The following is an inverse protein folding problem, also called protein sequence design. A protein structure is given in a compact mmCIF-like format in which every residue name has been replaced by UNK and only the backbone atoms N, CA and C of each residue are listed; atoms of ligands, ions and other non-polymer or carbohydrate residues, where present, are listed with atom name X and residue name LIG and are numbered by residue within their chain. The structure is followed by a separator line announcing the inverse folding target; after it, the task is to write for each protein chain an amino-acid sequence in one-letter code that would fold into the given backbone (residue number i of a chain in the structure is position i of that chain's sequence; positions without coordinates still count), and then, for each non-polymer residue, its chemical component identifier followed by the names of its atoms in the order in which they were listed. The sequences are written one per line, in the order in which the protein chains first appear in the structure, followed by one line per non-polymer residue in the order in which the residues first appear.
data_IF_447903096149
#
_entry.id   IF_447903096149
#
_cell.length_a   1.000
_cell.length_b   1.000
_cell.length_c   1.000
_cell.angle_alpha   90.00
_cell.angle_beta   90.00
_cell.angle_gamma   90.00
#
_symmetry.space_group_name_H-M   'P 1'
#
loop_
_entity.id
_entity.type
_entity.pdbx_description
1 polymer ?
#
# COMPACT_ATOMS: atom_id res chain seq x y z
N UNK A 1 12.18 -7.39 -27.02
CA UNK A 1 11.80 -7.95 -26.55
C UNK A 1 12.11 -8.15 -25.26
N UNK A 2 10.68 -7.96 -24.06
CA UNK A 2 11.59 -8.34 -22.64
C UNK A 2 12.29 -9.73 -22.69
N UNK A 3 13.61 -9.61 -21.65
CA UNK A 3 14.35 -10.88 -21.56
C UNK A 3 14.41 -10.72 -20.01
N UNK A 4 14.74 -11.89 -19.67
CA UNK A 4 15.23 -11.87 -18.33
C UNK A 4 15.16 -11.22 -17.00
N UNK A 5 16.34 -10.22 -17.63
CA UNK A 5 16.94 -9.11 -17.03
C UNK A 5 15.82 -7.82 -16.93
N UNK A 6 15.03 -7.25 -17.94
CA UNK A 6 14.37 -6.36 -18.18
C UNK A 6 14.02 -5.72 -16.83
N UNK A 7 13.26 -6.47 -16.20
CA UNK A 7 12.91 -5.47 -14.74
C UNK A 7 13.77 -5.48 -13.77
N UNK A 8 14.89 -5.95 -14.09
CA UNK A 8 16.23 -5.94 -13.10
C UNK A 8 16.82 -4.40 -13.65
N UNK A 9 17.26 -4.28 -14.64
CA UNK A 9 18.13 -3.39 -15.35
C UNK A 9 16.95 -2.34 -15.54
N UNK A 10 15.71 -2.29 -15.22
CA UNK A 10 14.73 -0.55 -15.35
C UNK A 10 14.53 -0.46 -13.83
N UNK A 11 14.50 -1.25 -13.04
CA UNK A 11 14.52 -1.05 -11.34
C UNK A 11 15.88 -0.17 -11.42
N UNK A 12 17.14 -0.72 -11.60
CA UNK A 12 18.02 0.09 -11.08
C UNK A 12 18.05 1.71 -11.59
N UNK A 13 17.50 1.44 -12.66
CA UNK A 13 16.91 3.07 -13.15
C UNK A 13 15.73 3.96 -12.63
N UNK A 14 15.15 3.25 -11.88
CA UNK A 14 13.84 3.82 -11.12
C UNK A 14 14.64 4.24 -9.84
N UNK A 15 14.89 3.32 -9.06
CA UNK A 15 15.84 3.57 -8.01
C UNK A 15 16.85 4.95 -7.71
N UNK A 16 17.40 5.06 -9.15
CA UNK A 16 18.56 6.39 -8.67
C UNK A 16 17.44 7.60 -9.13
N UNK A 17 16.20 7.33 -9.56
CA UNK A 17 15.52 8.62 -9.52
C UNK A 17 14.48 8.81 -7.71
N UNK A 18 15.09 10.63 -7.32
CA UNK A 18 14.89 10.44 -6.38
C UNK A 18 12.79 10.64 -6.54
N UNK A 19 12.31 10.24 -5.35
CA UNK A 19 10.60 10.62 -5.71
C UNK A 19 9.82 10.19 -4.13
N UNK A 20 11.00 10.14 -3.13
CA UNK A 20 10.46 10.30 -1.93
C UNK A 20 10.07 11.52 -1.31
N UNK A 21 9.34 11.15 -0.23
CA UNK A 21 7.40 11.42 0.20
C UNK A 21 8.27 11.86 1.96
N UNK A 22 8.01 13.16 1.98
CA UNK A 22 8.44 14.32 1.95
C UNK A 22 9.75 14.44 0.73
N UNK A 23 9.91 15.24 -0.02
CA UNK A 23 11.34 15.27 -0.84
C UNK A 23 10.99 15.51 -2.46
N UNK A 24 12.01 15.07 -3.27
CA UNK A 24 11.31 15.39 -4.83
C UNK A 24 9.96 14.83 -4.98
N UNK A 25 9.53 14.02 -4.77
CA UNK A 25 7.98 13.39 -4.92
C UNK A 25 8.54 12.86 -6.63
N UNK A 26 6.75 12.33 -7.03
CA UNK A 26 7.23 11.57 -8.73
C UNK A 26 7.29 12.08 -9.42
N UNK A 27 7.29 13.76 -9.90
CA UNK A 27 7.03 14.03 -11.20
C UNK A 27 8.35 13.42 -12.27
N UNK A 28 9.25 13.34 -11.46
CA UNK A 28 10.70 12.80 -12.26
C UNK A 28 10.67 11.02 -12.99
N UNK A 29 9.81 10.49 -11.94
CA UNK A 29 9.77 9.49 -12.54
C UNK A 29 8.29 8.69 -13.03
N UNK A 30 7.50 9.78 -12.82
CA UNK A 30 6.36 9.96 -13.95
C UNK A 30 6.25 10.09 -14.87
N UNK A 31 7.62 10.86 -15.45
CA UNK A 31 8.13 11.58 -16.84
C UNK A 31 9.06 10.73 -17.41
N UNK A 32 9.43 9.81 -16.52
CA UNK A 32 10.27 8.81 -16.70
C UNK A 32 10.26 7.44 -17.20
N UNK A 33 8.95 7.13 -16.71
CA UNK A 33 7.95 5.91 -17.11
C UNK A 33 6.95 6.26 -18.22
N UNK A 34 6.57 7.73 -18.43
CA UNK A 34 5.78 8.21 -19.74
C UNK A 34 6.38 7.86 -21.03
N UNK A 35 7.80 8.41 -20.68
CA UNK A 35 8.34 8.75 -21.71
C UNK A 35 9.33 7.21 -22.42
N UNK A 36 9.25 6.01 -20.90
CA UNK A 36 9.24 4.10 -21.89
C UNK A 36 8.40 3.77 -22.14
N UNK A 37 6.96 4.48 -22.13
CA UNK A 37 6.41 3.30 -22.60
C UNK A 37 5.62 4.52 -24.21
N UNK A 38 5.93 5.62 -24.23
CA UNK A 38 5.94 5.89 -25.38
C UNK A 38 6.97 5.70 -26.68
N UNK A 39 8.19 5.09 -25.74
CA UNK A 39 9.09 4.71 -27.06
C UNK A 39 9.14 3.30 -27.48
N UNK A 40 8.19 2.91 -26.73
CA UNK A 40 7.99 1.08 -26.80
C UNK A 40 6.94 0.77 -27.99
N UNK A 41 6.02 2.12 -27.41
CA UNK A 41 5.13 2.08 -28.68
C UNK A 41 5.15 2.87 -30.12
N UNK A 42 6.14 3.51 -30.05
CA UNK A 42 7.01 4.12 -31.09
C UNK A 42 7.63 2.89 -32.09
N UNK A 43 8.66 2.29 -30.89
CA UNK A 43 9.30 1.12 -31.46
C UNK A 43 8.85 -0.28 -32.15
N UNK A 44 7.79 -0.31 -31.50
CA UNK A 44 6.67 -1.50 -32.22
C UNK A 44 5.88 -1.15 -33.31
N UNK A 45 5.54 0.21 -32.91
CA UNK A 45 4.99 1.60 -34.37
C UNK A 45 3.82 0.09 -35.14
N UNK A 46 3.10 -0.43 -34.75
CA UNK A 46 2.43 -1.19 -35.15
C UNK A 46 0.76 -0.94 -35.05
N UNK A 47 -0.13 -0.62 -36.18
CA UNK A 47 -1.74 0.11 -35.97
C UNK A 47 -2.38 -0.23 -35.13
N UNK A 48 -2.18 -1.50 -34.56
CA UNK A 48 -3.42 -2.20 -33.63
C UNK A 48 -2.80 -0.95 -32.16
N UNK A 49 -1.67 -0.63 -31.61
CA UNK A 49 -0.95 -0.43 -30.59
C UNK A 49 -1.85 1.70 -30.57
N UNK A 50 -2.58 2.02 -31.76
CA UNK A 50 -3.08 3.36 -32.06
C UNK A 50 -4.17 3.30 -31.29
N UNK A 51 -4.98 1.87 -30.23
CA UNK A 51 -5.46 2.02 -29.85
C UNK A 51 -5.58 1.90 -27.96
N UNK A 52 -3.99 1.51 -27.55
CA UNK A 52 -3.20 1.74 -26.25
C UNK A 52 -3.54 3.37 -25.62
N UNK A 53 -4.04 3.67 -24.40
CA UNK A 53 -4.20 4.83 -24.45
C UNK A 53 -3.00 5.51 -23.01
N UNK A 54 -2.68 6.34 -22.85
CA UNK A 54 -2.13 6.51 -22.38
C UNK A 54 -2.09 7.87 -21.30
N UNK A 55 -2.94 8.02 -20.35
CA UNK A 55 -3.61 9.08 -19.38
C UNK A 55 -2.84 9.52 -17.89
N UNK A 56 -2.84 10.88 -17.34
CA UNK A 56 -2.12 11.48 -16.66
C UNK A 56 -3.56 11.96 -15.69
N UNK A 57 -3.61 11.49 -14.23
CA UNK A 57 -4.70 12.34 -13.49
C UNK A 57 -3.62 13.14 -12.63
N UNK A 58 -3.87 14.49 -12.66
CA UNK A 58 -3.22 15.24 -11.39
C UNK A 58 -3.93 14.80 -10.15
N UNK A 59 -3.11 14.09 -9.07
CA UNK A 59 -3.84 14.01 -7.47
C UNK A 59 -3.25 15.30 -7.04
N UNK A 60 -2.41 15.78 -6.48
CA UNK A 60 -1.92 16.72 -6.00
C UNK A 60 -1.15 17.66 -6.69
N UNK A 61 -0.89 19.02 -6.20
CA UNK A 61 -0.36 19.93 -6.99
C UNK A 61 1.05 19.26 -8.08
N UNK A 62 1.17 19.27 -9.57
CA UNK A 62 2.28 18.94 -9.89
C UNK A 62 2.90 17.28 -9.58
N UNK A 63 1.73 16.37 -8.87
CA UNK A 63 1.62 15.24 -8.83
C UNK A 63 0.97 13.94 -9.33
N UNK A 64 1.02 13.57 -10.62
CA UNK A 64 0.18 12.60 -11.29
C UNK A 64 0.46 11.32 -11.02
N UNK A 65 -1.08 10.48 -10.87
CA UNK A 65 -1.19 8.98 -11.34
C UNK A 65 -0.85 9.13 -12.70
N UNK A 66 0.08 8.12 -13.52
CA UNK A 66 -0.17 7.59 -14.90
C UNK A 66 -1.05 5.87 -15.15
N UNK A 67 -1.82 6.31 -16.23
CA UNK A 67 -2.32 4.89 -16.45
C UNK A 67 -1.97 4.56 -17.74
N UNK A 68 -1.70 3.77 -18.56
CA UNK A 68 -1.57 2.82 -19.54
C UNK A 68 -2.66 1.97 -19.59
N UNK A 69 -3.30 1.72 -21.27
CA UNK A 69 -3.97 1.08 -21.01
C UNK A 69 -4.27 0.20 -22.35
N UNK A 70 -4.39 -1.12 -22.60
CA UNK A 70 -4.73 -2.00 -23.54
C UNK A 70 -5.72 -2.45 -23.70
N UNK A 71 -6.54 -2.34 -24.42
CA UNK A 71 -8.56 -2.15 -24.46
C UNK A 71 -8.49 -4.11 -24.80
N UNK A 72 -9.16 -4.33 -24.40
CA UNK A 72 -9.63 -5.81 -24.48
C UNK A 72 -10.97 -5.73 -25.73
N UNK A 73 -10.95 -7.15 -26.29
CA UNK A 73 -11.95 -7.04 -27.26
C UNK A 73 -13.72 -7.58 -26.43
N UNK A 74 -13.30 -7.66 -24.97
CA UNK A 74 -14.86 -8.33 -24.73
C UNK A 74 -14.76 -7.31 -23.47
N UNK A 75 -15.49 -6.86 -22.75
CA UNK A 75 -16.26 -6.06 -21.63
C UNK A 75 -16.20 -6.86 -20.43
N UNK A 76 -15.51 -8.16 -20.02
CA UNK A 76 -15.13 -8.52 -19.28
C UNK A 76 -13.78 -7.69 -18.25
N UNK A 77 -14.20 -8.03 -17.07
CA UNK A 77 -13.12 -7.44 -16.07
C UNK A 77 -12.00 -7.23 -16.67
N UNK A 78 -11.25 -6.22 -16.31
CA UNK A 78 -9.71 -5.63 -16.68
C UNK A 78 -8.41 -6.28 -15.51
N UNK A 79 -7.79 -6.49 -15.88
CA UNK A 79 -6.43 -7.06 -15.32
C UNK A 79 -5.75 -5.65 -15.14
N UNK A 80 -5.81 -4.95 -13.97
CA UNK A 80 -5.12 -3.60 -13.82
C UNK A 80 -3.76 -4.13 -12.65
N UNK A 81 -2.40 -3.59 -12.78
CA UNK A 81 -1.19 -3.55 -12.13
C UNK A 81 -1.76 -1.86 -11.64
N UNK A 82 -1.73 -2.09 -9.87
CA UNK A 82 -1.75 -0.81 -9.26
C UNK A 82 -0.47 -0.42 -8.72
N UNK A 83 0.78 0.15 -8.63
CA UNK A 83 1.96 0.75 -8.40
C UNK A 83 2.49 1.69 -7.98
N UNK A 84 2.55 1.80 -6.65
CA UNK A 84 3.06 3.31 -6.26
C UNK A 84 4.87 3.72 -6.75
N UNK A 85 4.57 5.05 -7.12
CA UNK A 85 6.01 5.54 -7.77
C UNK A 85 6.74 6.37 -6.48
N UNK A 86 6.29 6.98 -5.51
CA UNK A 86 6.88 7.73 -4.10
C UNK A 86 7.73 6.40 -3.37
N UNK A 87 8.47 7.23 -2.34
CA UNK A 87 9.27 6.26 -1.30
C UNK A 87 9.41 7.15 -0.11
N UNK A 88 8.86 6.18 1.12
CA UNK A 88 9.55 7.08 2.29
C UNK A 88 11.01 7.98 1.81
N UNK A 89 11.30 9.15 2.73
CA UNK A 89 12.51 9.94 2.65
C UNK A 89 13.63 9.22 2.70
N UNK A 90 14.55 9.39 2.41
CA UNK A 90 15.91 8.53 2.36
C UNK A 90 16.59 8.06 3.42
N UNK A 91 15.99 8.46 4.51
CA UNK A 91 16.73 8.97 6.20
C UNK A 91 18.36 8.84 6.47
N UNK A 92 18.66 8.70 7.59
CA UNK A 92 20.58 8.20 8.06
C UNK A 92 20.51 6.85 8.10
N UNK A 93 21.53 6.32 8.58
CA UNK A 93 22.04 5.18 8.57
C UNK A 93 22.72 4.52 7.80
N UNK A 94 22.66 4.72 6.61
CA UNK A 94 23.33 4.26 5.33
C UNK A 94 24.67 3.45 5.37
N UNK A 95 25.09 2.32 5.06
CA UNK A 95 26.36 2.01 5.00
C UNK A 95 27.46 3.09 4.13
N UNK A 96 28.19 3.36 3.92
CA UNK A 96 29.26 4.37 3.63
C UNK A 96 29.10 4.25 1.88
N UNK A 97 29.62 2.66 1.80
CA UNK A 97 29.33 2.51 0.20
C UNK A 97 28.24 2.29 -0.70
N UNK A 98 27.08 2.37 0.11
CA UNK A 98 25.43 2.41 -0.68
C UNK A 98 25.01 3.44 -0.36
N UNK A 99 25.02 4.41 -1.00
CA UNK A 99 24.29 5.52 -1.37
C UNK A 99 23.31 5.11 -1.77
N UNK A 100 21.43 5.94 -1.11
CA UNK A 100 20.27 6.05 -1.02
C UNK A 100 19.76 5.78 -2.38
N UNK A 101 19.90 6.55 -3.66
CA UNK A 101 20.11 6.65 -4.59
C UNK A 101 20.74 6.18 -5.65
N UNK A 102 21.92 5.36 -5.25
CA UNK A 102 22.96 4.98 -6.11
C UNK A 102 22.69 3.60 -6.82
N UNK A 103 21.03 3.03 -6.52
CA UNK A 103 20.90 1.68 -7.18
C UNK A 103 22.13 0.33 -7.25
N UNK A 104 22.91 0.31 -5.98
CA UNK A 104 24.30 -0.13 -5.82
C UNK A 104 23.71 -1.49 -6.19
N UNK A 105 24.61 -2.40 -7.27
CA UNK A 105 24.48 -3.67 -7.22
C UNK A 105 25.63 -4.67 -6.23
N UNK A 106 25.37 -5.16 -5.95
CA UNK A 106 26.14 -6.59 -4.44
C UNK A 106 25.80 -7.46 -4.59
N UNK A 107 26.43 -9.14 -4.47
CA UNK A 107 25.52 -10.13 -4.27
C UNK A 107 24.77 -10.14 -4.42
N UNK A 108 24.28 -10.23 -5.77
CA UNK A 108 23.04 -10.27 -7.25
C UNK A 108 21.82 -9.89 -5.72
N UNK A 109 22.14 -8.42 -4.92
CA UNK A 109 20.91 -7.68 -5.08
C UNK A 109 21.01 -5.89 -5.21
N UNK A 110 20.22 -5.74 -5.84
CA UNK A 110 20.40 -4.03 -5.46
C UNK A 110 20.15 -3.35 -4.58
N UNK A 111 20.77 -2.71 -3.57
CA UNK A 111 20.47 -1.58 -2.97
C UNK A 111 20.06 -0.08 -3.24
N UNK A 112 18.98 0.00 -2.63
CA UNK A 112 18.49 1.61 -2.46
C UNK A 112 17.49 1.78 -1.95
N UNK A 113 16.99 2.79 -1.95
CA UNK A 113 15.51 3.47 -1.47
C UNK A 113 14.70 3.24 -2.47
N UNK A 114 13.47 2.39 -2.39
CA UNK A 114 13.03 2.12 -3.39
C UNK A 114 12.90 0.99 -3.94
N UNK A 115 14.11 0.08 -3.81
CA UNK A 115 14.35 -0.89 -4.21
C UNK A 115 13.52 -1.81 -3.63
N UNK A 116 12.93 -1.92 -3.03
CA UNK A 116 12.07 -3.39 -2.05
C UNK A 116 10.75 -2.56 -2.37
N UNK A 117 10.94 -1.38 -1.87
CA UNK A 117 9.18 -0.92 -1.31
C UNK A 117 9.38 0.40 -2.53
N UNK A 118 8.40 0.19 -3.82
CA UNK A 118 7.88 -1.04 -4.30
C UNK A 118 8.75 -0.62 -5.72
N UNK A 119 9.88 0.17 -6.15
CA UNK A 119 10.59 0.17 -7.53
C UNK A 119 10.83 -1.23 -8.14
N UNK A 120 11.14 -1.97 -7.41
CA UNK A 120 11.52 -3.10 -8.02
C UNK A 120 10.13 -4.25 -8.33
N UNK A 121 9.23 -3.72 -7.72
CA UNK A 121 8.25 -4.50 -8.57
C UNK A 121 7.22 -3.75 -9.56
N UNK A 122 7.12 -1.95 -9.44
CA UNK A 122 6.85 -1.40 -10.46
C UNK A 122 7.77 -1.70 -12.04
N UNK A 123 8.67 -2.17 -11.63
CA UNK A 123 9.15 -2.45 -12.70
C UNK A 123 9.38 -3.95 -13.70
N UNK A 124 8.85 -5.05 -12.65
CA UNK A 124 8.15 -5.94 -13.23
C UNK A 124 6.94 -5.67 -13.74
N UNK A 125 6.05 -4.98 -13.15
CA UNK A 125 4.76 -4.18 -13.77
C UNK A 125 4.87 -4.06 -14.86
N UNK A 126 5.73 -3.08 -15.23
CA UNK A 126 6.26 -1.97 -16.40
C UNK A 126 6.75 -3.29 -17.81
N UNK A 127 7.78 -4.37 -17.13
CA UNK A 127 8.11 -5.19 -18.21
C UNK A 127 6.98 -6.20 -18.93
N UNK A 128 5.65 -6.66 -18.03
CA UNK A 128 4.62 -7.21 -17.90
C UNK A 128 3.42 -6.54 -19.02
N UNK A 129 3.72 -5.15 -18.94
CA UNK A 129 3.43 -3.91 -19.68
C UNK A 129 4.02 -4.23 -21.01
N UNK A 130 5.35 -4.13 -20.90
CA UNK A 130 5.85 -4.34 -22.69
C UNK A 130 5.87 -5.47 -22.87
N UNK A 131 5.84 -6.32 -22.31
CA UNK A 131 5.37 -7.84 -22.75
C UNK A 131 4.45 -7.84 -23.65
N UNK A 132 3.23 -7.36 -23.09
CA UNK A 132 1.50 -7.02 -23.44
C UNK A 132 1.73 -6.35 -24.80
N UNK A 133 2.56 -5.19 -24.53
CA UNK A 133 2.44 -4.42 -26.27
C UNK A 133 3.27 -5.07 -27.11
N UNK A 134 4.12 -5.97 -27.09
CA UNK A 134 4.84 -7.02 -27.93
C UNK A 134 4.25 -8.04 -28.39
N UNK A 135 3.20 -8.52 -27.75
CA UNK A 135 2.23 -9.35 -28.15
C UNK A 135 1.56 -9.39 -28.94
N UNK A 136 0.87 -8.32 -28.42
CA UNK A 136 -0.44 -7.25 -29.68
C UNK A 136 0.44 -7.15 -30.57
N UNK A 137 1.32 -6.33 -30.70
CA UNK A 137 1.97 -6.47 -31.58
C UNK A 137 2.48 -7.18 -32.78
N UNK A 138 2.59 -8.27 -32.25
CA UNK A 138 3.43 -9.31 -33.10
C UNK A 138 1.99 -10.47 -33.54
N UNK A 139 0.29 -10.36 -32.60
CA UNK A 139 -0.57 -10.74 -32.99
C UNK A 139 -1.52 -9.76 -34.06
N UNK A 140 -0.90 -8.64 -33.62
CA UNK A 140 -1.67 -7.73 -34.96
C UNK A 140 -3.06 -7.56 -34.33
N UNK A 141 -3.73 -8.03 -33.15
CA UNK A 141 -4.80 -8.07 -32.69
C UNK A 141 -4.89 -7.55 -31.15
N UNK A 142 -5.77 -6.93 -30.72
CA UNK A 142 -5.64 -6.50 -28.98
C UNK A 142 -6.06 -7.79 -28.52
N UNK A 143 -5.70 -8.11 -27.07
CA UNK A 143 -6.16 -9.19 -26.15
C UNK A 143 -8.03 -9.05 -25.89
N UNK A 144 -8.27 -10.23 -25.59
CA UNK A 144 -9.69 -10.98 -25.23
C UNK A 144 -10.17 -9.87 -24.18
N UNK A 145 -9.20 -9.66 -22.52
CA UNK A 145 -9.14 -8.86 -21.96
C UNK A 145 -8.30 -7.69 -21.79
N UNK A 146 -9.08 -6.64 -21.73
CA UNK A 146 -8.31 -5.15 -21.34
C UNK A 146 -7.48 -5.39 -20.16
N UNK A 147 -6.02 -4.55 -20.29
CA UNK A 147 -5.17 -4.54 -19.33
C UNK A 147 -4.94 -3.14 -18.96
N UNK A 148 -4.45 -3.02 -17.75
CA UNK A 148 -3.95 -1.46 -17.22
C UNK A 148 -2.69 -1.47 -16.30
N UNK A 149 -1.56 -0.59 -16.54
CA UNK A 149 -0.87 -0.05 -15.94
C UNK A 149 -1.20 1.32 -14.91
N UNK A 150 -1.31 1.12 -13.57
CA UNK A 150 -1.72 2.76 -12.71
C UNK A 150 -0.40 2.74 -12.38
N UNK A 151 0.08 3.62 -12.56
CA UNK A 151 1.38 4.54 -11.84
C UNK A 151 0.75 4.93 -10.32
N UNK A 152 0.66 4.92 -9.00
CA UNK A 152 0.26 5.82 -8.34
C UNK A 152 1.09 6.75 -7.25
N UNK A 153 0.64 8.16 -6.88
CA UNK A 153 1.25 8.55 -6.43
C UNK A 153 1.11 8.73 -4.39
N UNK A 154 1.58 9.02 -3.68
CA UNK A 154 1.12 9.43 -2.15
C UNK A 154 1.03 8.52 -1.33
N UNK A 155 1.05 6.65 -2.08
CA UNK A 155 0.98 5.85 -1.16
C UNK A 155 1.24 5.68 0.29
N UNK A 156 2.80 6.15 0.41
CA UNK A 156 3.44 6.20 1.58
C UNK A 156 2.62 6.86 2.31
N UNK A 157 1.92 8.08 2.52
CA UNK A 157 1.50 9.06 3.39
C UNK A 157 0.31 8.82 3.39
N UNK A 158 -0.88 9.03 2.44
CA UNK A 158 -2.44 9.21 2.08
C UNK A 158 -3.20 8.29 1.46
N UNK A 159 -2.04 7.71 0.68
CA UNK A 159 -2.80 6.63 -0.76
C UNK A 159 -3.97 7.57 -1.53
N UNK A 160 -3.42 8.44 -1.36
CA UNK A 160 -4.81 9.73 -2.23
C UNK A 160 -4.74 8.94 -3.92
N UNK A 161 -3.15 8.70 -4.38
CA UNK A 161 -3.59 8.00 -5.90
C UNK A 161 -4.42 7.23 -5.71
N UNK A 162 -4.65 6.05 -5.18
CA UNK A 162 -5.49 4.90 -5.32
C UNK A 162 -6.98 5.35 -5.42
N UNK A 163 -7.23 6.84 -4.53
CA UNK A 163 -8.47 7.43 -4.39
C UNK A 163 -8.82 7.88 -5.54
N UNK A 164 -8.03 8.49 -5.89
CA UNK A 164 -8.16 9.33 -7.36
C UNK A 164 -8.75 8.63 -8.05
N UNK A 165 -7.69 7.66 -8.15
CA UNK A 165 -7.83 6.73 -9.42
C UNK A 165 -9.40 6.20 -9.29
N UNK A 166 -9.96 5.63 -8.48
CA UNK A 166 -11.26 5.16 -7.82
C UNK A 166 -12.25 6.59 -8.08
N UNK A 167 -12.35 7.19 -7.98
CA UNK A 167 -13.05 8.69 -7.90
C UNK A 167 -12.89 8.98 -9.60
N UNK A 168 -11.94 8.79 -10.29
CA UNK A 168 -12.09 9.05 -11.55
C UNK A 168 -13.09 7.35 -12.64
N UNK A 169 -13.04 6.75 -12.52
CA UNK A 169 -13.40 4.94 -12.58
C UNK A 169 -12.29 4.57 -13.34
N UNK A 170 -10.89 5.20 -12.87
CA UNK A 170 -9.59 4.18 -13.43
C UNK A 170 -9.79 2.97 -13.15
N UNK A 171 -11.15 2.25 -11.72
CA UNK A 171 -10.57 1.19 -11.10
C UNK A 171 -12.07 1.03 -10.15
N UNK A 172 -12.43 -0.01 -9.48
CA UNK A 172 -14.13 -0.05 -9.42
C UNK A 172 -14.28 -1.66 -8.77
N UNK A 173 -15.20 -1.99 -8.93
CA UNK A 173 -15.92 -3.10 -7.68
C UNK A 173 -15.77 -4.46 -8.97
N UNK A 174 -15.04 -4.32 -10.14
CA UNK A 174 -15.49 -5.36 -11.00
C UNK A 174 -13.89 -5.90 -11.54
N UNK A 175 -13.03 -5.14 -11.74
CA UNK A 175 -11.63 -5.05 -12.33
C UNK A 175 -10.45 -6.49 -11.21
N UNK A 176 -9.82 -7.19 -11.99
CA UNK A 176 -8.87 -7.96 -10.77
C UNK A 176 -7.70 -6.83 -11.14
N UNK A 177 -7.24 -6.61 -9.67
CA UNK A 177 -5.93 -5.45 -8.92
C UNK A 177 -5.28 -6.35 -8.33
N UNK A 178 -4.12 -6.00 -9.08
CA UNK A 178 -2.70 -6.35 -7.93
C UNK A 178 -2.09 -5.35 -8.18
N UNK A 179 -1.28 -5.08 -7.15
CA UNK A 179 -0.18 -4.83 -6.41
C UNK A 179 1.47 -5.28 -6.30
N UNK A 180 2.51 -4.92 -6.19
CA UNK A 180 3.66 -5.45 -6.56
C UNK A 180 4.25 -5.58 -4.95
N UNK A 181 3.93 -4.77 -4.24
CA UNK A 181 4.69 -4.18 -2.75
C UNK A 181 5.67 -5.74 -2.48
N UNK A 182 6.13 -5.36 -1.56
CA UNK A 182 7.04 -6.54 -1.07
C UNK A 182 6.80 -7.73 -0.20
N UNK A 183 6.24 -8.72 -0.80
CA UNK A 183 5.95 -9.81 -0.18
C UNK A 183 6.17 -11.13 -0.35
N UNK A 184 7.79 -10.93 -1.22
CA UNK A 184 8.78 -11.64 -0.91
C UNK A 184 7.78 -13.33 -1.23
N UNK A 185 7.77 -12.94 -2.41
CA UNK A 185 6.24 -13.82 -4.02
C UNK A 185 5.39 -14.81 -3.10
N UNK A 186 4.99 -14.12 -2.11
CA UNK A 186 3.64 -14.94 -1.14
C UNK A 186 2.66 -13.91 -2.45
N UNK A 187 1.63 -14.42 -1.77
CA UNK A 187 0.32 -13.72 -2.19
C UNK A 187 -0.46 -12.99 -1.21
N UNK A 188 -0.56 -11.74 -0.88
CA UNK A 188 -1.41 -11.26 0.21
C UNK A 188 -2.39 -11.28 -0.47
N UNK A 189 -3.64 -11.56 0.28
CA UNK A 189 -5.01 -11.34 0.09
C UNK A 189 -5.77 -10.89 1.03
N UNK A 190 -5.56 -10.15 2.19
CA UNK A 190 -5.39 -9.32 3.38
C UNK A 190 -5.39 -8.79 3.96
N UNK A 191 -6.01 -7.81 4.51
CA UNK A 191 -5.19 -6.55 5.14
C UNK A 191 -6.02 -6.37 6.72
N UNK A 192 -5.33 -5.88 7.80
CA UNK A 192 -5.80 -5.51 8.78
C UNK A 192 -6.23 -4.36 8.45
N UNK A 193 -7.53 -3.67 9.04
CA UNK A 193 -8.05 -2.22 8.86
C UNK A 193 -6.84 -1.31 9.70
N UNK A 194 -7.09 -0.12 9.56
CA UNK A 194 -6.48 1.09 9.83
C UNK A 194 -6.80 2.37 10.31
N UNK A 195 -7.17 2.54 11.58
CA UNK A 195 -7.83 3.64 11.94
C UNK A 195 -7.30 4.18 13.00
N UNK A 196 -7.16 5.88 12.24
CA UNK A 196 -6.28 7.04 13.41
C UNK A 196 -6.89 7.54 14.57
N UNK A 197 -6.99 7.55 15.75
CA UNK A 197 -7.57 8.75 16.52
C UNK A 197 -6.59 9.58 16.91
N UNK A 198 -7.26 10.82 16.83
CA UNK A 198 -6.60 12.47 18.02
C UNK A 198 -7.58 12.28 19.24
N UNK A 199 -7.17 11.91 20.29
CA UNK A 199 -8.04 11.97 21.51
C UNK A 199 -6.93 13.10 22.27
N UNK A 200 -7.89 14.30 22.70
CA UNK A 200 -7.70 14.94 23.67
C UNK A 200 -8.52 15.26 25.05
N UNK A 201 -7.88 15.52 25.95
CA UNK A 201 -8.32 15.75 27.02
C UNK A 201 -8.33 17.57 27.93
N UNK A 202 -9.01 18.05 28.31
CA UNK A 202 -8.96 19.41 28.81
C UNK A 202 -9.68 19.47 30.32
N UNK A 203 -8.64 20.30 30.88
CA UNK A 203 -8.90 20.15 32.46
C UNK A 203 -9.23 21.88 33.00
N UNK A 204 -8.61 21.80 34.18
CA UNK A 204 -8.60 23.25 34.70
C UNK A 204 -7.17 22.87 35.53
N UNK A 205 -6.58 24.57 35.03
CA UNK A 205 -5.16 24.16 36.07
C UNK A 205 -5.10 24.58 37.22
N UNK A 206 -4.09 24.78 38.29
CA UNK A 206 -4.35 25.08 39.54
C UNK A 206 -2.83 24.79 40.29
N UNK A 207 -2.29 25.33 41.33
CA UNK A 207 -1.03 25.23 41.57
C UNK A 207 -0.78 24.05 42.28
N UNK A 208 0.22 23.46 42.09
CA UNK A 208 0.69 21.53 42.39
C UNK A 208 0.10 21.28 43.64
N UNK A 209 0.84 22.08 44.50
CA UNK A 209 0.37 21.68 45.99
C UNK A 209 -0.93 21.87 46.34
N UNK A 210 -2.09 22.84 45.70
CA UNK A 210 -3.46 21.99 46.30
C UNK A 210 -4.60 21.85 45.37
N UNK A 211 -3.87 20.54 44.01
CA UNK A 211 -4.29 20.13 42.89
C UNK A 211 -6.24 19.94 43.02
N UNK A 212 -6.55 19.74 44.37
CA UNK A 212 -8.01 19.44 44.45
C UNK A 212 -8.78 20.99 43.94
N UNK A 213 -8.15 21.83 43.69
CA UNK A 213 -8.79 23.33 43.02
C UNK A 213 -8.72 22.78 41.27
N UNK A 214 -8.55 22.38 40.87
CA UNK A 214 -7.91 21.60 39.35
C UNK A 214 -8.69 21.11 39.10
N UNK A 215 -8.85 20.33 37.64
CA UNK A 215 -8.70 19.02 37.02
C UNK A 215 -7.77 18.46 35.74
N UNK A 216 -6.71 17.40 36.49
CA UNK A 216 -5.92 16.90 35.85
C UNK A 216 -5.80 16.38 34.09
N UNK A 217 -5.46 17.06 33.61
CA UNK A 217 -5.90 16.90 32.00
C UNK A 217 -4.93 15.05 31.92
N UNK A 218 -3.47 15.45 32.08
CA UNK A 218 -2.71 14.25 32.32
C UNK A 218 -2.99 13.40 33.05
N UNK A 219 -3.18 13.49 33.90
CA UNK A 219 -3.94 12.32 34.90
C UNK A 219 -4.95 11.93 33.97
N UNK A 220 -5.98 12.17 33.44
CA UNK A 220 -7.32 12.05 32.90
C UNK A 220 -6.76 11.19 31.37
N UNK A 221 -6.17 11.58 30.81
CA UNK A 221 -5.16 10.82 29.92
C UNK A 221 -4.76 9.89 29.90
N UNK A 222 -4.06 9.17 31.46
CA UNK A 222 -3.24 8.43 31.26
C UNK A 222 -4.35 7.09 31.62
N UNK A 223 -5.73 7.41 32.24
CA UNK A 223 -7.19 6.52 32.71
C UNK A 223 -7.41 6.06 31.27
N UNK A 224 -7.44 7.29 30.25
CA UNK A 224 -8.17 6.64 28.93
C UNK A 224 -7.39 5.66 28.11
N UNK A 225 -6.09 6.02 28.03
CA UNK A 225 -5.02 5.08 27.39
C UNK A 225 -4.83 3.83 27.90
N UNK A 226 -4.60 3.88 29.68
CA UNK A 226 -4.94 2.49 30.07
C UNK A 226 -6.52 1.74 29.90
N UNK A 227 -7.81 2.19 30.08
CA UNK A 227 -8.43 1.72 29.49
C UNK A 227 -8.51 0.97 28.23
N UNK A 228 -7.96 2.20 27.07
CA UNK A 228 -7.98 1.58 25.75
C UNK A 228 -7.05 0.34 25.79
N UNK A 229 -5.94 0.14 26.09
CA UNK A 229 -4.99 -0.49 26.10
C UNK A 229 -5.74 -2.35 26.83
N UNK A 230 -6.27 -2.22 28.22
CA UNK A 230 -7.49 -3.00 28.67
C UNK A 230 -8.29 -3.55 27.71
N UNK A 231 -9.23 -2.82 26.97
CA UNK A 231 -10.10 -3.24 25.92
C UNK A 231 -9.64 -3.67 24.83
N UNK A 232 -8.76 -3.39 23.77
CA UNK A 232 -7.46 -3.94 22.93
C UNK A 232 -7.21 -5.59 23.19
N UNK A 233 -6.69 -5.56 25.00
CA UNK A 233 -6.24 -6.89 25.07
C UNK A 233 -6.77 -8.07 25.23
N UNK A 234 -8.98 -7.46 25.63
CA UNK A 234 -9.59 -8.48 25.77
C UNK A 234 -10.19 -8.49 24.11
N UNK A 235 -10.17 -7.99 23.09
CA UNK A 235 -10.30 -8.47 21.82
C UNK A 235 -10.19 -9.59 21.58
N UNK A 236 -11.18 -10.44 20.54
CA UNK A 236 -10.99 -11.41 19.63
C UNK A 236 -9.93 -11.81 18.39
N UNK A 237 -9.28 -12.80 18.57
CA UNK A 237 -8.42 -13.16 17.78
C UNK A 237 -8.59 -13.52 16.30
N UNK A 238 -8.66 -13.42 15.52
CA UNK A 238 -8.73 -13.29 14.25
C UNK A 238 -8.21 -14.16 14.09
N UNK A 239 -8.61 -15.42 13.04
CA UNK A 239 -7.81 -16.76 12.47
C UNK A 239 -6.91 -16.73 11.54
N UNK A 240 -6.92 -15.56 10.92
CA UNK A 240 -5.91 -15.34 9.58
C UNK A 240 -5.36 -13.97 10.35
N UNK A 241 -6.01 -12.96 10.40
CA UNK A 241 -5.15 -11.39 10.44
C UNK A 241 -4.35 -11.45 11.69
N UNK A 242 -5.10 -12.03 13.26
CA UNK A 242 -4.41 -12.23 14.43
C UNK A 242 -5.12 -11.23 15.06
N UNK A 243 -4.01 -10.66 16.41
CA UNK A 243 -5.01 -9.88 16.95
C UNK A 243 -5.17 -8.46 16.21
N UNK A 244 -6.07 -7.55 16.49
CA UNK A 244 -6.59 -6.10 16.90
C UNK A 244 -4.97 -5.50 17.56
N UNK A 245 -4.70 -4.32 17.42
CA UNK A 245 -3.01 -4.03 17.91
C UNK A 245 -3.52 -2.41 17.71
N UNK A 246 -2.91 -1.55 19.14
CA UNK A 246 -3.18 -0.22 19.43
C UNK A 246 -1.83 0.36 19.34
N UNK A 247 -1.45 1.39 19.03
CA UNK A 247 0.31 2.02 19.26
C UNK A 247 -0.89 3.49 19.61
N UNK A 248 0.00 3.92 20.79
CA UNK A 248 0.08 5.58 21.14
C UNK A 248 1.28 5.85 20.60
N UNK A 249 0.98 6.17 19.37
CA UNK A 249 2.43 6.83 19.24
C UNK A 249 3.15 8.23 19.18
N UNK A 250 2.09 9.52 19.76
CA UNK A 250 2.73 10.05 20.41
C UNK A 250 1.95 10.57 21.50
N UNK A 251 2.29 11.72 22.87
CA UNK A 251 1.49 12.18 23.39
C UNK A 251 2.21 13.28 23.96
N UNK A 252 1.27 14.38 24.36
CA UNK A 252 2.04 15.76 25.06
C UNK A 252 0.82 15.76 25.65
N UNK A 253 1.18 16.93 26.82
CA UNK A 253 0.61 18.10 27.59
C UNK A 253 0.55 18.50 28.90
N UNK A 254 0.21 18.86 29.68
CA UNK A 254 1.11 19.74 31.02
C UNK A 254 2.01 20.99 30.21
N UNK A 255 2.60 21.74 31.18
CA UNK A 255 3.48 22.80 31.12
C UNK A 255 5.21 22.33 31.97
N UNK A 256 4.53 22.72 33.23
CA UNK A 256 5.48 22.78 34.18
C UNK A 256 5.02 21.21 35.73
N UNK A 257 5.81 20.87 36.38
CA UNK A 257 6.08 20.31 37.53
C UNK A 257 5.12 20.71 38.44
N UNK A 258 5.07 22.09 38.70
CA UNK A 258 4.62 23.09 39.79
C UNK A 258 2.88 23.67 39.53
N UNK A 259 2.54 22.80 38.06
CA UNK A 259 1.26 23.26 37.97
C UNK A 259 0.25 22.04 37.06
N UNK A 260 -0.98 22.12 38.02
CA UNK A 260 -2.22 20.76 37.28
C UNK A 260 -2.40 21.29 35.97
N UNK A 261 -2.08 20.18 35.20
CA UNK A 261 -1.77 20.54 33.69
C UNK A 261 -3.25 20.54 33.31
N UNK A 262 -3.97 21.40 32.30
CA UNK A 262 -5.53 21.61 31.18
C UNK A 262 -5.43 20.90 30.18
N UNK A 263 -4.77 20.81 30.08
CA UNK A 263 -4.57 20.07 28.65
C UNK A 263 -3.70 18.91 28.63
N UNK A 264 -3.73 17.41 27.80
CA UNK A 264 -3.20 16.25 27.20
C UNK A 264 -3.50 15.82 25.96
N UNK A 265 -2.72 15.73 24.96
CA UNK A 265 -3.19 15.23 23.86
C UNK A 265 -2.45 13.98 23.42
N UNK A 266 -3.48 13.04 22.52
CA UNK A 266 -2.68 11.40 22.31
C UNK A 266 -3.26 11.09 20.73
N UNK A 267 -1.73 10.51 19.85
CA UNK A 267 -2.24 10.31 18.68
C UNK A 267 -2.49 8.79 18.59
N UNK A 268 -3.26 7.46 18.27
CA UNK A 268 -3.11 6.71 18.75
C UNK A 268 -3.32 6.31 16.75
N UNK A 269 -2.71 4.98 16.34
CA UNK A 269 -3.07 3.97 15.59
C UNK A 269 -3.66 2.23 16.12
N UNK A 270 -4.51 2.33 15.53
CA UNK A 270 -5.31 0.84 15.90
C UNK A 270 -4.89 0.17 14.30
N UNK A 271 -5.01 -0.98 14.40
CA UNK A 271 -5.03 -2.27 13.54
C UNK A 271 -5.80 -2.98 13.96
N UNK A 272 -7.40 -3.01 13.22
CA UNK A 272 -8.39 -3.95 13.40
C UNK A 272 -8.90 -4.76 12.78
N UNK A 273 -8.74 -5.55 13.42
CA UNK A 273 -9.36 -7.27 12.73
C UNK A 273 -10.72 -7.79 13.12
N UNK A 274 -11.32 -7.92 12.04
CA UNK A 274 -13.03 -8.60 12.17
C UNK A 274 -12.88 -8.95 12.99
N UNK A 275 -14.01 -9.12 14.12
CA UNK A 275 -15.04 -8.49 13.93
C UNK A 275 -15.46 -6.40 14.32
N UNK A 276 -13.81 -6.75 15.12
CA UNK A 276 -14.00 -4.85 15.12
C UNK A 276 -13.74 -4.09 13.87
N UNK A 277 -14.59 -3.33 14.00
CA UNK A 277 -14.72 -2.34 12.66
C UNK A 277 -13.85 -0.86 13.53
N UNK A 278 -14.03 0.17 13.07
CA UNK A 278 -13.76 1.60 12.94
C UNK A 278 -15.06 2.06 14.25
N UNK A 279 -16.31 1.39 13.86
CA UNK A 279 -17.55 1.83 14.94
C UNK A 279 -17.25 0.99 16.25
N UNK A 280 -16.61 0.00 15.93
CA UNK A 280 -16.87 -0.34 17.64
C UNK A 280 -15.13 0.20 18.14
N UNK A 281 -14.16 0.29 17.59
CA UNK A 281 -13.23 0.95 17.85
C UNK A 281 -13.91 2.67 18.86
N UNK A 282 -14.48 3.07 17.88
CA UNK A 282 -14.95 4.27 18.15
C UNK A 282 -15.47 4.31 19.31
N UNK A 283 -16.57 3.26 19.83
CA UNK A 283 -17.21 3.01 20.93
C UNK A 283 -16.56 2.70 22.35
N UNK A 284 -15.21 2.34 21.69
CA UNK A 284 -13.89 1.94 22.82
C UNK A 284 -13.32 3.33 23.15
N UNK A 285 -12.91 3.99 22.19
CA UNK A 285 -12.24 5.56 22.79
C UNK A 285 -13.89 6.36 23.72
N UNK A 286 -14.99 6.81 23.25
CA UNK A 286 -15.79 6.93 23.87
C UNK A 286 -15.88 6.59 24.88
N UNK A 287 -15.98 5.17 25.49
CA UNK A 287 -15.86 4.13 26.84
C UNK A 287 -14.73 4.84 27.64
N UNK A 288 -13.55 4.74 27.13
CA UNK A 288 -12.56 5.15 27.65
C UNK A 288 -12.31 6.74 27.96
N UNK A 289 -13.04 8.09 27.42
CA UNK A 289 -12.97 9.05 27.70
C UNK A 289 -13.74 9.21 28.79
N UNK A 290 -15.26 8.74 28.84
CA UNK A 290 -16.25 8.88 29.93
C UNK A 290 -15.61 8.07 31.07
N UNK A 291 -15.09 7.37 31.31
CA UNK A 291 -14.32 6.39 32.16
C UNK A 291 -13.13 7.20 32.82
N UNK A 292 -12.41 8.08 31.86
CA UNK A 292 -11.83 9.14 32.78
C UNK A 292 -12.10 10.51 32.99
N UNK A 293 -13.44 11.26 32.44
CA UNK A 293 -13.57 11.84 33.30
C UNK A 293 -14.53 11.49 34.16
N UNK A 294 -15.06 10.46 34.55
CA UNK A 294 -15.39 9.52 35.89
C UNK A 294 -14.30 9.80 37.07
N UNK A 295 -13.12 9.39 36.28
CA UNK A 295 -12.40 9.32 37.43
C UNK A 295 -10.99 10.50 37.95
N UNK A 296 -11.53 11.43 37.09
CA UNK A 296 -10.79 13.30 36.89
C UNK A 296 -12.31 14.02 37.47
N UNK A 297 -13.32 14.18 37.55
CA UNK A 297 -13.92 15.32 37.50
C UNK A 297 -13.34 16.17 37.28
N UNK A 298 -14.18 17.16 36.24
CA UNK A 298 -14.06 18.33 35.60
C UNK A 298 -13.33 18.32 34.24
N UNK A 299 -12.41 17.31 34.22
CA UNK A 299 -11.49 16.93 33.10
C UNK A 299 -12.58 16.72 31.96
N UNK A 300 -13.14 16.80 30.74
CA UNK A 300 -13.25 16.48 29.28
C UNK A 300 -12.50 16.22 28.10
N UNK A 301 -13.11 15.50 27.80
CA UNK A 301 -12.67 14.59 26.72
C UNK A 301 -12.71 14.68 25.27
N UNK A 302 -12.55 14.11 24.21
CA UNK A 302 -12.68 14.77 22.73
C UNK A 302 -12.06 14.05 21.88
N UNK A 303 -12.65 13.65 20.66
CA UNK A 303 -11.33 12.86 19.55
C UNK A 303 -11.91 13.23 18.29
N UNK A 304 -11.28 13.04 17.71
CA UNK A 304 -11.10 12.39 16.53
C UNK A 304 -10.90 11.67 15.33
N UNK A 305 -11.46 10.87 14.34
CA UNK A 305 -10.83 10.02 13.78
C UNK A 305 -10.30 11.11 12.41
N UNK A 306 -9.09 10.26 12.22
CA UNK A 306 -7.95 11.30 11.24
C UNK A 306 -7.60 10.04 10.17
N UNK A 307 -8.12 9.06 10.33
CA UNK A 307 -7.91 7.50 9.30
C UNK A 307 -8.98 6.89 9.40
N UNK A 308 -9.70 5.99 8.27
CA UNK A 308 -10.58 5.09 8.57
C UNK A 308 -10.10 4.12 7.35
N UNK A 309 -10.08 3.36 7.30
CA UNK A 309 -9.57 2.04 6.30
C UNK A 309 -10.24 0.90 6.92
N UNK A 310 -11.17 0.14 6.53
CA UNK A 310 -11.30 -1.25 6.85
C UNK A 310 -10.58 -2.01 6.47
N UNK A 311 -10.88 -2.97 7.41
CA UNK A 311 -10.06 -4.79 6.99
C UNK A 311 -10.65 -5.47 5.90
N UNK A 312 -9.52 -6.01 5.24
CA UNK A 312 -9.98 -6.73 4.34
C UNK A 312 -9.53 -8.18 4.38
N UNK A 313 -10.70 -8.90 4.23
CA UNK A 313 -10.71 -10.77 4.55
C UNK A 313 -10.52 -10.88 3.11
N UNK A 314 -9.76 -12.07 2.87
CA UNK A 314 -9.99 -13.07 1.94
C UNK A 314 -11.24 -13.75 1.20
N UNK A 315 -10.85 -13.76 -0.02
CA UNK A 315 -12.14 -14.35 -0.79
C UNK A 315 -11.55 -15.29 -1.49
N UNK A 316 -12.14 -16.80 -0.46
CA UNK A 316 -11.79 -18.06 -1.05
C UNK A 316 -11.95 -18.08 -2.72
N UNK A 317 -12.96 -17.70 -3.28
CA UNK A 317 -13.54 -18.13 -4.72
C UNK A 317 -12.82 -17.36 -5.82
N UNK A 318 -12.37 -15.99 -5.25
CA UNK A 318 -11.37 -15.27 -5.66
C UNK A 318 -10.69 -15.65 -7.48
N UNK A 319 -11.41 -15.64 -8.69
CA UNK A 319 -10.69 -16.03 -9.82
C UNK A 319 -9.33 -15.69 -10.11
N UNK A 320 -8.74 -14.22 -9.98
CA UNK A 320 -7.71 -13.33 -9.85
C UNK A 320 -7.18 -14.42 -8.71
N UNK A 321 -7.00 -14.71 -7.39
CA UNK A 321 -6.32 -15.36 -6.93
C UNK A 321 -5.87 -16.80 -7.16
N UNK A 322 -6.83 -17.68 -7.77
CA UNK A 322 -6.82 -18.61 -8.80
C UNK A 322 -5.70 -18.74 -9.99
N UNK A 323 -6.14 -17.86 -10.83
CA UNK A 323 -5.00 -17.08 -11.82
C UNK A 323 -3.72 -16.74 -11.25
N UNK A 324 -3.06 -16.19 -10.41
CA UNK A 324 -2.22 -15.70 -9.71
C UNK A 324 -1.48 -16.63 -9.31
N UNK A 325 -2.16 -17.47 -8.60
CA UNK A 325 -1.20 -19.05 -7.79
C UNK A 325 -1.13 -19.92 -8.80
N UNK A 326 -2.05 -20.05 -9.74
CA UNK A 326 -1.41 -20.76 -11.05
C UNK A 326 -0.19 -20.82 -11.96
N UNK A 327 -0.25 -19.19 -11.77
CA UNK A 327 0.87 -18.46 -12.78
C UNK A 327 2.40 -19.02 -11.77
N UNK A 328 2.15 -18.18 -10.75
CA UNK A 328 3.20 -18.38 -9.05
C UNK A 328 3.66 -19.41 -9.02
N UNK A 329 2.73 -20.81 -8.79
CA UNK A 329 2.99 -21.75 -8.58
C UNK A 329 4.00 -22.70 -10.04
N UNK A 330 3.04 -22.23 -11.18
CA UNK A 330 3.79 -22.68 -12.69
C UNK A 330 5.61 -22.04 -12.84
N UNK A 331 5.31 -21.08 -12.95
CA UNK A 331 6.89 -20.38 -12.47
C UNK A 331 7.96 -20.90 -11.56
N UNK A 332 7.55 -21.54 -10.27
CA UNK A 332 8.23 -21.34 -9.03
C UNK A 332 8.48 -22.99 -9.05
N UNK A 333 7.50 -23.58 -9.73
CA UNK A 333 7.74 -25.22 -9.27
C UNK A 333 7.29 -25.48 -7.89
N UNK A 334 6.55 -24.42 -6.95
CA UNK A 334 6.46 -24.69 -5.68
C UNK A 334 4.94 -24.45 -5.33
N UNK A 335 4.27 -24.79 -3.91
CA UNK A 335 2.82 -24.24 -4.09
C UNK A 335 3.62 -23.04 -3.04
N UNK A 336 3.00 -21.89 -4.16
CA UNK A 336 3.16 -20.37 -3.21
C UNK A 336 2.07 -20.02 -2.32
N UNK A 337 2.79 -19.88 -0.77
CA UNK A 337 1.93 -18.97 0.02
C UNK A 337 0.67 -18.40 -0.25
N UNK A 338 -0.09 -18.00 0.45
CA UNK A 338 -1.24 -17.21 0.07
C UNK A 338 -1.55 -17.06 1.94
N UNK A 339 -1.42 -15.59 1.93
CA UNK A 339 -1.12 -14.81 3.30
C UNK A 339 -1.84 -13.34 3.36
N UNK A 340 -1.70 -13.11 4.08
CA UNK A 340 -2.13 -11.51 4.75
C UNK A 340 -0.59 -10.52 4.42
N UNK A 341 -1.16 -9.48 4.49
CA UNK A 341 -0.28 -8.13 4.56
C UNK A 341 -0.12 -7.29 5.93
N UNK A 342 0.24 -7.33 6.43
CA UNK A 342 0.45 -6.26 7.59
C UNK A 342 0.30 -4.98 7.75
N UNK A 343 0.52 -4.61 6.22
CA UNK A 343 0.36 -3.11 6.31
C UNK A 343 -0.97 -2.56 5.62
N UNK A 344 -0.96 -1.53 5.23
CA UNK A 344 -1.86 -1.49 4.34
C UNK A 344 -1.50 -0.85 2.78
N UNK A 345 -2.47 -1.15 1.45
CA UNK A 345 -1.89 -0.75 0.32
C UNK A 345 -3.00 -0.53 -0.60
N UNK A 346 -2.03 0.21 -1.38
CA UNK A 346 -3.24 0.96 -2.68
C UNK A 346 -3.99 -0.48 -3.06
N UNK A 347 -3.97 -1.91 -3.13
CA UNK A 347 -5.22 -2.34 -3.46
C UNK A 347 -6.00 -2.83 -2.12
N UNK A 348 -5.66 -2.78 -1.23
CA UNK A 348 -6.62 -2.62 0.24
C UNK A 348 -7.56 -1.07 0.25
N UNK A 349 -7.09 -0.15 -0.27
CA UNK A 349 -7.72 1.11 -0.28
C UNK A 349 -9.12 0.68 -1.51
N UNK A 350 -8.42 0.26 -2.85
CA UNK A 350 -9.74 0.19 -3.72
C UNK A 350 -10.45 -1.24 -3.10
N UNK A 351 -10.58 -2.35 -2.29
CA UNK A 351 -11.32 -2.96 -1.88
C UNK A 351 -11.83 -2.44 -1.05
N UNK A 352 -11.55 -1.64 -0.66
CA UNK A 352 -12.31 -1.26 1.07
C UNK A 352 -13.18 0.19 0.41
N UNK A 353 -12.73 0.57 -0.03
CA UNK A 353 -13.46 1.48 -0.97
C UNK A 353 -14.81 0.89 -1.71
N UNK A 354 -14.20 0.28 -2.95
CA UNK A 354 -15.45 -0.13 -4.15
C UNK A 354 -16.31 -1.72 -4.03
N UNK A 355 -15.77 -2.29 -2.64
CA UNK A 355 -15.90 -3.31 -2.23
C UNK A 355 -15.47 -4.57 -3.21
N UNK A 356 -14.59 -4.40 -3.94
CA UNK A 356 -13.91 -5.11 -4.90
C UNK A 356 -13.11 -6.79 -3.96
N UNK A 357 -13.37 -7.75 -4.39
CA UNK A 357 -12.78 -8.94 -3.38
C UNK A 357 -11.81 -9.41 -4.50
N UNK A 358 -11.31 -9.12 -5.85
CA UNK A 358 -10.38 -9.28 -6.47
C UNK A 358 -9.21 -8.02 -6.54
N UNK A 359 -8.63 -8.09 -5.71
CA UNK A 359 -7.32 -7.37 -4.87
C UNK A 359 -6.82 -8.26 -4.52
N UNK A 360 -5.33 -7.99 -4.54
CA UNK A 360 -4.09 -8.73 -3.69
C UNK A 360 -3.15 -8.33 -4.67
N UNK A 361 -1.51 -8.41 -3.44
CA UNK A 361 -0.50 -8.04 -3.66
C UNK A 361 0.41 -9.49 -3.91
N UNK A 362 1.70 -9.02 -4.93
CA UNK A 362 2.73 -10.13 -5.21
C UNK A 362 3.57 -9.28 -5.76
N UNK A 363 4.46 -9.51 -5.26
CA UNK A 363 5.82 -8.74 -5.57
C UNK A 363 7.56 -9.42 -5.01
N UNK A 364 8.04 -8.37 -5.07
CA UNK A 364 9.94 -9.14 -4.83
C UNK A 364 10.07 -8.56 -3.71
N UNK A 365 11.10 -8.63 -2.83
CA UNK A 365 11.47 -8.37 -1.94
C UNK A 365 10.69 -8.48 -0.38
N UNK A 366 11.16 -7.92 0.74
CA UNK A 366 10.94 -8.47 1.72
C UNK A 366 10.47 -7.03 2.69
N UNK A 367 9.01 -6.87 3.11
CA UNK A 367 8.87 -5.88 3.80
C UNK A 367 9.50 -5.58 5.19
N UNK A 368 9.96 -6.54 5.66
CA UNK A 368 10.75 -6.46 6.80
C UNK A 368 12.10 -5.71 6.56
N UNK A 369 12.37 -5.30 5.09
CA UNK A 369 13.71 -4.62 4.47
C UNK A 369 13.09 -2.82 4.05
N UNK A 370 11.68 -2.89 3.93
CA UNK A 370 11.35 -1.41 3.82
C UNK A 370 11.52 -0.67 4.73
N UNK A 371 11.46 0.71 4.05
CA UNK A 371 11.59 2.05 5.36
C UNK A 371 13.06 2.07 6.21
N UNK A 372 13.83 0.95 5.96
CA UNK A 372 15.38 1.09 6.09
C UNK A 372 16.37 1.82 5.50
N UNK A 373 17.74 1.98 6.02
CA UNK A 373 18.71 2.08 5.78
C UNK A 373 19.32 0.63 4.95
N UNK A 374 20.00 0.54 3.88
CA UNK A 374 20.52 -0.62 3.55
C UNK A 374 19.31 -1.20 2.99
N UNK A 375 18.22 -0.93 2.50
CA UNK A 375 16.84 -1.79 1.80
C UNK A 375 17.71 -2.12 0.28
N UNK A 376 16.99 -3.30 0.26
CA UNK A 376 17.24 -3.63 -1.07
C UNK A 376 16.36 -4.99 -1.27
N UNK A 377 16.74 -5.20 -3.00
CA UNK A 377 15.93 -6.51 -3.47
C UNK A 377 16.60 -7.25 -3.94
N UNK A 378 16.61 -8.89 -3.94
CA UNK A 378 17.51 -10.25 -4.64
C UNK A 378 17.07 -10.09 -5.94
N UNK A 379 18.06 -10.10 -6.75
CA UNK A 379 17.70 -10.27 -8.35
C UNK A 379 16.84 -11.51 -8.37
N UNK A 380 17.11 -12.36 -7.66
CA UNK A 380 16.66 -13.22 -8.05
C UNK A 380 14.74 -13.34 -7.58
N UNK A 381 14.63 -12.68 -6.85
CA UNK A 381 13.05 -12.17 -6.48
C UNK A 381 11.98 -11.28 -7.45
N UNK A 382 12.97 -10.71 -8.30
CA UNK A 382 12.89 -9.47 -9.69
C UNK A 382 12.35 -10.29 -10.70
N UNK A 383 13.34 -11.35 -10.73
CA UNK A 383 13.03 -12.00 -12.34
C UNK A 383 11.75 -12.91 -12.14
N UNK A 384 12.16 -13.71 -10.76
CA UNK A 384 10.47 -14.69 -10.39
C UNK A 384 9.08 -13.57 -10.46
N UNK A 385 9.56 -12.66 -9.79
CA UNK A 385 8.11 -11.61 -9.92
C UNK A 385 8.25 -11.09 -11.46
N UNK A 386 8.43 -10.76 -12.21
CA UNK A 386 8.47 -10.52 -13.55
C UNK A 386 8.10 -11.94 -14.74
N UNK A 387 8.57 -12.69 -14.07
CA UNK A 387 7.86 -14.21 -14.53
C UNK A 387 6.22 -14.62 -14.62
N UNK A 388 6.24 -13.90 -12.67
CA UNK A 388 5.13 -14.80 -12.65
C UNK A 388 3.43 -13.60 -13.67
N UNK A 389 4.09 -12.16 -13.34
CA UNK A 389 3.31 -11.03 -13.69
C UNK A 389 2.90 -11.44 -15.18
N UNK A 390 4.12 -11.71 -16.17
CA UNK A 390 4.28 -12.02 -17.42
C UNK A 390 2.95 -13.01 -18.15
N UNK A 391 3.62 -14.38 -16.96
CA UNK A 391 2.65 -15.45 -17.28
C UNK A 391 1.35 -15.43 -16.44
N UNK A 392 0.79 -14.42 -15.40
CA UNK A 392 -0.60 -14.18 -15.34
C UNK A 392 -1.35 -13.05 -16.46
N UNK A 393 -0.90 -12.40 -16.80
CA UNK A 393 -1.27 -11.68 -17.87
C UNK A 393 -1.36 -12.32 -19.25
N UNK A 394 -0.25 -13.08 -19.42
CA UNK A 394 -0.35 -13.89 -20.55
C UNK A 394 -1.82 -14.84 -20.57
N UNK A 395 -1.79 -15.43 -19.48
CA UNK A 395 -3.25 -16.32 -19.25
C UNK A 395 -4.56 -15.91 -19.07
N UNK A 396 -4.80 -14.51 -18.50
CA UNK A 396 -5.66 -13.40 -18.01
C UNK A 396 -6.37 -13.19 -19.60
N UNK A 397 -4.95 -12.74 -20.12
CA UNK A 397 -5.57 -12.28 -21.06
C UNK A 397 -6.11 -12.24 -23.15
N UNK A 398 -5.52 -13.53 -23.05
CA UNK A 398 -5.62 -14.06 -24.18
C UNK A 398 -6.56 -15.73 -24.17
N UNK A 399 -6.12 -16.47 -22.89
CA UNK A 399 -7.24 -17.52 -22.65
C UNK A 399 -8.61 -17.25 -23.13
N UNK A 400 -8.87 -18.36 -23.64
CA UNK A 400 -10.83 -18.26 -24.28
C UNK A 400 -11.22 -19.22 -23.65
N UNK A 401 -10.57 -20.05 -22.74
CA UNK A 401 -11.52 -20.81 -22.48
C UNK A 401 -12.50 -21.01 -20.66
N UNK A 402 -11.82 -19.82 -20.00
CA UNK A 402 -12.81 -19.36 -18.84
C UNK A 402 -12.66 -20.07 -18.12
N UNK A 403 -11.76 -21.07 -18.13
CA UNK A 403 -11.21 -22.02 -17.29
C UNK A 403 -9.66 -22.02 -16.55
N UNK A 404 -9.89 -21.25 -15.33
CA UNK A 404 -8.79 -20.92 -14.86
C UNK A 404 -9.44 -21.63 -13.19
N UNK A 405 -8.62 -23.09 -13.27
CA UNK A 405 -8.86 -23.67 -12.24
C UNK A 405 -10.35 -24.25 -11.91
N UNK A 406 -10.54 -25.64 -12.69
CA UNK A 406 -11.25 -26.77 -11.73
C UNK A 406 -11.00 -27.92 -10.97
#
# INVERSE_FOLDING_TARGET
MVDEDFAWRLAQELVRIDSSDPGAYEDEIERYIKALVEAQLERLSHPVLHAVQVEELEVLPGRRNLKVTVPGQSDEPRLIYICHMDTVTLGDGWDADIAPLGAVVRDDKLYGRGACDMKGGLACAIAALVHTLERVAADGALPRRGFSLICSVDEEDFMRGSEAAIDAGWVGSREWVLDTEPTDGQIQVAHKGRTWFEIEMTGVTAHASQPWKGADAVAAMAEAVCALRRAFAALPVHDELGPSTITFGQIEGGYRPYVVPDHAKVWVDMRLTPPTDTAAATRMVEQAIAGAEAAVPGCHGAYAVTGDRPAIERDPVSPLLAALKCAADDVTGTDTTVGFFTGYTDTAVIAGKTGNRNCMSYGPGSLALAHKPNEYVPHAGIVRCQQVLIALADNVLWDASGQVGA
#
